data_IF_675060816014
#
_entry.id   IF_675060816014
#
_cell.length_a   1.000
_cell.length_b   1.000
_cell.length_c   1.000
_cell.angle_alpha   90.00
_cell.angle_beta   90.00
_cell.angle_gamma   90.00
#
_symmetry.space_group_name_H-M   'P 1'
#
loop_
_entity.id
_entity.type
_entity.pdbx_description
1 polymer ?
#
# COMPACT_ATOMS: atom_id res chain seq x y z
N UNK A 1 -8.96 8.27 4.90
CA UNK A 1 -9.44 7.45 4.15
C UNK A 1 -7.98 7.08 3.50
N UNK A 2 -8.01 5.32 4.04
CA UNK A 2 -6.57 4.51 3.84
C UNK A 2 -7.10 3.98 2.42
N UNK A 3 -6.27 3.89 1.23
CA UNK A 3 -5.93 2.37 0.17
C UNK A 3 -5.01 1.88 0.04
N UNK A 4 -5.42 0.34 0.22
CA UNK A 4 -4.73 -0.69 0.65
C UNK A 4 -4.22 -1.15 -0.67
N UNK A 5 -3.30 -1.53 -1.65
CA UNK A 5 -3.04 -2.56 -2.83
C UNK A 5 -2.05 -2.84 -2.80
N UNK A 6 -1.22 -4.49 -3.74
CA UNK A 6 -0.07 -4.81 -4.06
C UNK A 6 -0.01 -4.45 -4.92
N UNK A 7 -0.66 -3.96 -5.85
CA UNK A 7 0.42 -3.56 -7.43
C UNK A 7 1.00 -1.57 -7.46
N UNK A 8 2.26 -1.76 -8.17
CA UNK A 8 2.32 -0.29 -8.60
C UNK A 8 1.07 0.92 -9.15
N UNK A 9 0.24 0.39 -9.93
CA UNK A 9 -0.69 0.70 -10.39
C UNK A 9 -2.14 1.27 -9.79
N UNK A 10 -1.98 0.52 -8.13
CA UNK A 10 -2.82 0.76 -6.73
C UNK A 10 -2.13 2.10 -6.65
N UNK A 11 -0.78 2.18 -6.12
CA UNK A 11 -0.42 3.47 -5.62
C UNK A 11 -0.66 4.36 -6.61
N UNK A 12 -0.24 4.44 -7.77
CA UNK A 12 -0.54 5.52 -9.10
C UNK A 12 -1.86 5.62 -8.69
N UNK A 13 -3.08 5.06 -8.16
CA UNK A 13 -4.27 5.34 -8.33
C UNK A 13 -4.54 6.14 -6.95
N UNK A 14 -4.41 5.47 -6.13
CA UNK A 14 -3.96 6.67 -4.72
C UNK A 14 -3.49 7.76 -4.43
N UNK A 15 -2.47 7.98 -5.50
CA UNK A 15 -1.58 9.06 -5.65
C UNK A 15 -2.97 10.31 -6.04
N UNK A 16 -3.28 9.75 -7.69
CA UNK A 16 -4.34 10.92 -8.24
C UNK A 16 -5.32 11.19 -7.72
N UNK A 17 -6.14 9.98 -6.56
CA UNK A 17 -6.90 10.13 -5.52
C UNK A 17 -6.80 10.93 -4.60
N UNK A 18 -5.75 11.50 -4.40
CA UNK A 18 -5.02 12.14 -3.20
C UNK A 18 -5.63 11.28 -2.05
N UNK A 19 -5.46 10.29 -1.74
CA UNK A 19 -5.63 9.61 -0.77
C UNK A 19 -4.23 8.45 -0.37
N UNK A 20 -4.17 8.68 0.85
CA UNK A 20 -3.38 7.49 1.63
C UNK A 20 -3.15 5.79 1.28
N UNK A 21 -1.78 5.67 0.70
CA UNK A 21 -2.06 4.37 0.32
C UNK A 21 -0.79 3.61 1.17
N UNK A 22 -1.68 2.18 1.52
CA UNK A 22 -0.33 1.17 2.45
C UNK A 22 -0.37 -0.15 1.41
N UNK A 23 1.17 -0.29 1.14
CA UNK A 23 1.52 -1.31 0.25
C UNK A 23 1.34 -2.86 0.74
N UNK A 24 0.97 -3.77 0.09
CA UNK A 24 0.23 -5.08 0.87
C UNK A 24 1.29 -5.88 0.42
N UNK A 25 2.35 -6.50 1.23
CA UNK A 25 3.60 -7.35 0.28
C UNK A 25 3.15 -8.63 0.47
N UNK A 26 2.27 -9.04 1.25
CA UNK A 26 1.84 -10.41 1.05
C UNK A 26 0.93 -11.13 -0.09
N UNK A 27 0.80 -10.05 -1.05
CA UNK A 27 -0.20 -9.93 -2.53
C UNK A 27 1.13 -10.31 -3.73
N UNK A 28 1.24 -9.33 -4.52
CA UNK A 28 1.86 -9.33 -5.61
C UNK A 28 3.39 -8.86 -5.46
N UNK A 29 3.15 -7.53 -4.58
CA UNK A 29 3.85 -6.28 -4.01
C UNK A 29 5.38 -6.43 -3.67
N UNK A 30 6.42 -5.56 -3.90
CA UNK A 30 7.67 -5.99 -2.91
C UNK A 30 7.81 -4.66 -3.00
N UNK A 31 9.13 -4.41 -1.98
CA UNK A 31 9.13 -3.25 -1.16
C UNK A 31 9.91 -2.41 -2.69
N UNK A 32 10.76 -2.56 -3.38
CA UNK A 32 11.14 -2.35 -4.36
C UNK A 32 9.71 -1.95 -5.93
N UNK A 33 8.53 -2.26 -5.95
CA UNK A 33 7.96 -1.99 -6.69
C UNK A 33 6.97 -0.56 -6.40
N UNK A 34 7.11 -0.52 -4.77
CA UNK A 34 6.54 0.92 -4.28
C UNK A 34 7.75 1.97 -3.62
N UNK A 35 7.38 3.25 -4.29
CA UNK A 35 8.05 4.61 -4.24
C UNK A 35 8.50 4.75 -2.51
N UNK A 36 9.17 5.91 -2.31
CA UNK A 36 9.88 6.36 -1.30
C UNK A 36 9.25 6.45 -0.01
N UNK A 37 7.99 6.83 0.06
CA UNK A 37 6.91 6.96 1.31
C UNK A 37 5.46 5.74 1.30
N UNK A 38 5.41 5.11 0.95
CA UNK A 38 3.97 3.89 1.21
C UNK A 38 4.18 3.27 2.55
N UNK A 39 3.25 3.28 3.06
CA UNK A 39 2.67 2.75 4.86
C UNK A 39 3.56 0.96 4.00
N UNK A 40 4.38 0.07 4.34
CA UNK A 40 4.13 -1.29 4.00
C UNK A 40 4.38 -1.76 5.05
N UNK A 41 3.13 -3.18 4.71
CA UNK A 41 2.03 -4.02 5.06
C UNK A 41 2.73 -5.50 4.88
N UNK A 42 3.11 -5.78 6.07
CA UNK A 42 3.86 -7.34 5.98
C UNK A 42 3.36 -8.57 5.82
N UNK A 43 1.91 -8.43 6.42
CA UNK A 43 0.69 -9.43 6.74
C UNK A 43 -0.63 -8.58 6.74
N UNK A 44 -1.47 -9.24 6.43
CA UNK A 44 -3.27 -8.86 6.63
C UNK A 44 -3.37 -7.94 7.33
N UNK A 45 -2.32 -8.84 9.26
CA UNK A 45 -2.87 -8.58 10.49
C UNK A 45 -2.29 -7.13 10.53
N UNK A 46 -1.00 -6.56 9.93
CA UNK A 46 -0.87 -5.12 10.47
C UNK A 46 -1.61 -3.86 10.04
N UNK A 47 -2.81 -4.49 8.79
CA UNK A 47 -4.18 -3.66 8.75
C UNK A 47 -4.77 -3.15 9.72
N UNK A 48 -5.16 -4.27 11.04
CA UNK A 48 -5.65 -3.91 12.06
C UNK A 48 -4.98 -3.36 12.97
N UNK A 49 -3.92 -2.98 13.03
CA UNK A 49 -2.77 -1.99 13.76
C UNK A 49 -3.19 -0.70 13.25
N UNK A 50 -3.76 -0.28 12.12
CA UNK A 50 -3.33 1.37 11.91
C UNK A 50 -5.08 1.92 11.89
N UNK A 51 -5.92 0.83 11.80
CA UNK A 51 -7.30 1.45 11.88
C UNK A 51 -7.59 1.96 13.36
#
# INVERSE_FOLDING_TARGET
MLFIGDADTDESSAIKAKVAFGGALWGTGTRDNFKSEPLLLDSPEDVIMIV
#
